data_IF_735845324241
#
_entry.id   IF_735845324241
#
_cell.length_a   1.000
_cell.length_b   1.000
_cell.length_c   1.000
_cell.angle_alpha   90.00
_cell.angle_beta   90.00
_cell.angle_gamma   90.00
#
_symmetry.space_group_name_H-M   'P 1'
#
loop_
_entity.id
_entity.type
_entity.pdbx_description
1 polymer ?
#
# COMPACT_ATOMS: atom_id res chain seq x y z
N UNK A 1 89.00 23.45 -22.41
CA UNK A 1 88.16 23.86 -22.19
C UNK A 1 87.12 23.40 -22.17
N UNK A 2 86.16 23.18 -20.80
CA UNK A 2 84.87 23.19 -20.92
C UNK A 2 84.47 23.77 -19.40
N UNK A 3 83.43 24.64 -19.14
CA UNK A 3 83.35 24.79 -17.92
C UNK A 3 81.69 24.99 -17.61
N UNK A 4 81.66 23.70 -16.28
CA UNK A 4 80.79 24.20 -16.03
C UNK A 4 81.04 24.20 -14.32
N UNK A 5 79.61 24.31 -13.63
CA UNK A 5 79.64 24.79 -12.04
C UNK A 5 79.53 26.26 -11.49
N UNK A 6 79.05 26.73 -10.24
CA UNK A 6 77.36 26.84 -9.88
C UNK A 6 77.59 27.11 -8.96
N UNK A 7 76.17 27.70 -7.83
CA UNK A 7 75.68 28.16 -7.15
C UNK A 7 76.22 29.90 -6.51
N UNK A 8 74.90 30.64 -6.08
CA UNK A 8 73.58 30.46 -5.01
C UNK A 8 73.25 31.89 -5.04
N UNK A 9 72.06 32.23 -5.04
CA UNK A 9 71.52 33.03 -3.13
C UNK A 9 71.06 34.36 -3.38
N UNK A 10 69.71 34.20 -3.44
CA UNK A 10 68.99 35.52 -2.23
C UNK A 10 68.71 36.75 -2.97
N UNK A 11 67.24 36.88 -3.43
CA UNK A 11 66.27 37.73 -3.09
C UNK A 11 65.00 36.95 -3.45
N UNK A 12 63.84 37.98 -2.51
CA UNK A 12 63.42 38.59 -2.31
C UNK A 12 62.08 39.13 -2.68
N UNK A 13 61.04 38.76 -1.41
CA UNK A 13 59.52 38.83 -1.08
C UNK A 13 58.53 39.90 -2.40
N UNK A 14 57.95 39.79 -2.71
CA UNK A 14 56.28 40.23 -2.17
C UNK A 14 54.77 39.40 -2.93
N UNK A 15 54.37 39.33 -2.35
CA UNK A 15 52.70 38.58 -2.36
C UNK A 15 51.78 37.96 -3.76
N UNK A 16 51.11 36.97 -3.53
CA UNK A 16 50.25 37.48 -4.35
C UNK A 16 49.10 36.40 -3.40
N UNK A 17 48.16 36.57 -2.76
CA UNK A 17 46.69 36.39 -2.13
C UNK A 17 45.97 35.26 -3.02
N UNK A 18 45.58 34.15 -3.01
CA UNK A 18 44.80 33.55 -3.53
C UNK A 18 44.49 31.94 -2.25
N UNK A 19 43.10 32.39 -1.32
CA UNK A 19 42.46 31.57 -1.26
C UNK A 19 42.06 30.29 -1.65
N UNK A 20 42.86 28.89 -1.45
CA UNK A 20 42.11 27.89 -1.94
C UNK A 20 41.49 27.29 -0.83
N UNK A 21 40.10 28.18 -0.74
CA UNK A 21 38.97 27.17 0.13
C UNK A 21 38.89 25.89 -0.88
N UNK A 22 39.16 24.57 -0.64
CA UNK A 22 38.58 23.01 -1.13
C UNK A 22 37.82 23.05 -0.16
N UNK A 23 36.57 23.66 0.12
CA UNK A 23 35.09 22.59 0.33
C UNK A 23 34.97 22.09 -0.58
N UNK A 24 35.36 20.58 -0.29
CA UNK A 24 34.62 19.26 -0.87
C UNK A 24 33.50 19.23 -0.49
N UNK A 25 32.77 19.83 -0.94
CA UNK A 25 31.32 19.40 -0.97
C UNK A 25 30.67 18.03 -1.02
N UNK A 26 30.70 17.27 0.03
CA UNK A 26 29.79 16.22 0.00
C UNK A 26 28.74 16.22 -0.78
N UNK A 27 29.08 15.32 -2.09
CA UNK A 27 28.41 15.37 -3.25
C UNK A 27 27.15 14.67 -2.50
N UNK A 28 26.20 15.37 -1.70
CA UNK A 28 24.27 14.66 -1.66
C UNK A 28 24.15 13.77 -2.64
N UNK A 29 23.73 12.72 -2.87
CA UNK A 29 23.34 11.92 -3.93
C UNK A 29 21.84 12.21 -3.49
N UNK A 30 21.24 11.97 -4.35
CA UNK A 30 19.65 12.92 -4.12
C UNK A 30 19.16 11.92 -3.83
N UNK A 31 18.53 12.88 -1.89
CA UNK A 31 17.60 12.25 -1.20
C UNK A 31 16.09 12.37 -1.90
N UNK A 32 15.65 13.03 -2.97
CA UNK A 32 14.34 13.50 -3.73
C UNK A 32 13.95 12.30 -3.96
N UNK A 33 14.24 11.12 -5.00
CA UNK A 33 13.79 10.26 -5.87
C UNK A 33 13.01 9.09 -4.80
N UNK A 34 13.84 8.62 -3.82
CA UNK A 34 13.50 7.17 -3.40
C UNK A 34 13.01 7.90 -2.29
N UNK A 35 12.93 9.01 -1.36
CA UNK A 35 11.92 9.54 -0.76
C UNK A 35 10.41 9.76 -1.01
N UNK A 36 10.48 10.14 -2.32
CA UNK A 36 9.26 10.44 -2.78
C UNK A 36 8.62 9.29 -3.66
N UNK A 37 9.25 7.94 -3.86
CA UNK A 37 8.86 6.56 -4.26
C UNK A 37 8.09 5.82 -2.96
N UNK A 38 9.24 6.24 -2.21
CA UNK A 38 8.73 5.43 -0.81
C UNK A 38 7.23 6.35 -0.37
N UNK A 39 7.22 7.07 -0.58
CA UNK A 39 5.86 7.92 0.07
C UNK A 39 4.80 7.77 -0.96
N UNK A 40 4.90 7.76 -2.25
CA UNK A 40 4.15 7.17 -3.46
C UNK A 40 3.51 5.83 -2.93
N UNK A 41 4.58 4.58 -2.85
CA UNK A 41 4.24 3.18 -2.55
C UNK A 41 3.38 2.67 -1.59
N UNK A 42 2.44 1.72 -2.10
CA UNK A 42 1.85 1.32 -1.00
C UNK A 42 2.61 0.16 -0.17
N UNK A 43 3.24 -0.68 -0.91
CA UNK A 43 3.95 -1.58 -0.75
C UNK A 43 5.72 -1.35 -1.25
N UNK A 44 6.46 -1.44 -0.03
CA UNK A 44 7.93 -1.37 -0.46
C UNK A 44 9.06 -2.66 0.04
N UNK A 45 9.53 -3.04 -0.51
CA UNK A 45 9.87 -4.85 -0.32
C UNK A 45 11.47 -4.97 -1.12
N UNK A 46 12.68 -6.11 -0.58
CA UNK A 46 13.53 -6.26 -0.93
C UNK A 46 13.67 -7.60 -1.30
N UNK A 47 13.71 -7.73 -2.24
CA UNK A 47 13.67 -9.23 -2.88
C UNK A 47 14.86 -9.03 -4.15
N UNK A 48 14.53 -10.87 -4.14
CA UNK A 48 15.29 -11.71 -5.78
C UNK A 48 14.91 -11.52 -6.71
N UNK A 49 15.12 -11.54 -7.83
CA UNK A 49 14.61 -12.03 -9.13
C UNK A 49 14.98 -13.25 -9.12
N UNK A 50 14.04 -14.44 -8.98
CA UNK A 50 13.92 -15.37 -9.03
C UNK A 50 13.44 -16.32 -11.12
N UNK A 51 12.35 -15.55 -11.40
CA UNK A 51 12.19 -15.52 -12.70
C UNK A 51 12.04 -14.50 -13.46
N UNK A 52 12.44 -13.93 -14.80
CA UNK A 52 11.53 -13.52 -15.70
C UNK A 52 10.86 -14.14 -16.55
N UNK A 53 9.19 -13.18 -16.97
CA UNK A 53 8.52 -13.33 -17.90
C UNK A 53 7.30 -14.31 -17.17
N UNK A 54 7.41 -14.32 -15.89
CA UNK A 54 6.96 -15.38 -15.31
C UNK A 54 5.96 -14.66 -13.91
N UNK A 55 4.71 -15.60 -13.85
CA UNK A 55 4.00 -14.58 -12.60
C UNK A 55 3.62 -16.03 -11.51
N UNK A 56 4.30 -15.79 -9.96
CA UNK A 56 4.24 -16.83 -9.05
C UNK A 56 2.26 -16.35 -8.60
N UNK A 57 1.41 -15.84 -9.34
CA UNK A 57 0.23 -15.49 -9.31
C UNK A 57 -0.82 -15.83 -10.43
N UNK A 58 -1.63 -16.82 -10.39
CA UNK A 58 -2.17 -17.47 -11.63
C UNK A 58 -3.03 -16.45 -12.10
N UNK A 59 -3.93 -15.81 -11.40
CA UNK A 59 -4.31 -14.50 -12.17
C UNK A 59 -3.60 -13.63 -12.78
N UNK A 60 -2.60 -13.49 -12.61
CA UNK A 60 -1.86 -12.30 -13.85
C UNK A 60 -1.29 -12.64 -14.92
N UNK A 61 -2.05 -12.14 -16.11
CA UNK A 61 -1.11 -12.75 -17.36
C UNK A 61 0.42 -12.44 -17.67
N UNK A 62 0.56 -13.43 -17.91
CA UNK A 62 1.96 -13.32 -18.13
C UNK A 62 2.80 -12.22 -19.27
N UNK A 63 3.78 -11.83 -19.08
CA UNK A 63 4.24 -11.45 -19.95
C UNK A 63 5.83 -10.69 -19.80
N UNK A 64 6.75 -10.27 -20.95
CA UNK A 64 7.83 -10.10 -20.91
C UNK A 64 8.34 -8.63 -19.62
N UNK A 65 7.28 -8.34 -19.49
CA UNK A 65 6.89 -6.98 -18.12
C UNK A 65 6.81 -7.84 -16.58
N UNK A 66 6.62 -9.19 -16.58
CA UNK A 66 5.77 -10.27 -15.49
C UNK A 66 7.77 -10.48 -15.10
N UNK A 67 8.20 -10.15 -13.69
CA UNK A 67 9.21 -10.80 -12.86
C UNK A 67 8.18 -12.01 -11.63
N UNK A 68 9.19 -12.69 -11.54
CA UNK A 68 8.95 -13.56 -10.23
C UNK A 68 10.01 -13.12 -9.23
N UNK A 69 9.47 -12.54 -8.23
CA UNK A 69 10.63 -12.09 -6.81
C UNK A 69 10.44 -12.58 -5.28
N UNK A 70 11.60 -13.16 -4.99
CA UNK A 70 11.55 -13.74 -4.04
C UNK A 70 11.76 -12.72 -2.68
N UNK A 71 10.64 -12.32 -1.94
CA UNK A 71 10.91 -11.70 -0.25
C UNK A 71 12.19 -11.98 -0.02
N UNK A 72 12.94 -10.95 0.21
CA UNK A 72 14.09 -10.84 1.32
C UNK A 72 13.72 -9.84 2.53
N UNK A 73 13.28 -9.12 2.62
CA UNK A 73 12.54 -8.02 3.72
C UNK A 73 11.94 -7.43 3.17
N UNK A 74 10.98 -6.68 4.02
CA UNK A 74 9.73 -5.91 3.83
C UNK A 74 9.91 -4.44 4.50
N UNK A 75 9.94 -3.30 4.14
CA UNK A 75 10.06 -2.18 4.17
C UNK A 75 9.05 -1.33 4.64
N UNK A 76 7.72 -1.61 3.76
CA UNK A 76 6.51 -0.91 4.13
C UNK A 76 5.74 -1.92 3.29
N UNK A 77 4.43 -2.16 3.98
CA UNK A 77 3.27 -2.46 3.30
C UNK A 77 2.15 -2.17 4.41
N UNK A 78 0.56 -2.25 3.55
CA UNK A 78 0.18 -2.02 4.62
C UNK A 78 -0.29 -3.43 5.40
N UNK A 79 -0.70 -3.11 6.68
CA UNK A 79 -0.91 -4.19 7.61
C UNK A 79 -2.17 -5.58 6.78
N UNK A 80 -2.78 -5.37 6.55
CA UNK A 80 -3.91 -6.07 5.41
C UNK A 80 -3.24 -6.95 4.38
N UNK A 81 -1.93 -6.54 3.86
CA UNK A 81 -1.41 -7.54 2.79
C UNK A 81 -0.37 -8.48 3.82
N UNK A 82 -0.99 -9.41 3.37
CA UNK A 82 -0.42 -11.02 3.74
C UNK A 82 0.88 -11.42 3.00
N UNK A 83 1.52 -10.46 3.07
CA UNK A 83 2.90 -10.60 2.16
C UNK A 83 3.96 -10.70 3.41
N UNK A 84 5.19 -11.57 3.29
CA UNK A 84 6.30 -12.01 4.40
C UNK A 84 7.23 -12.61 2.94
N UNK A 85 8.25 -12.40 4.46
CA UNK A 85 9.85 -12.94 4.08
C UNK A 85 9.56 -14.20 3.23
N UNK A 86 9.92 -14.57 2.43
CA UNK A 86 10.20 -16.27 1.42
C UNK A 86 9.12 -16.09 0.69
N UNK A 87 8.34 -15.52 0.70
CA UNK A 87 7.07 -15.53 -0.24
C UNK A 87 7.56 -14.64 -2.26
N UNK A 88 6.87 -15.53 -2.66
CA UNK A 88 7.14 -15.15 -4.55
C UNK A 88 5.94 -14.24 -4.60
N UNK A 89 6.52 -13.34 -5.01
CA UNK A 89 5.29 -12.11 -5.87
C UNK A 89 5.83 -11.73 -7.33
N UNK A 90 4.58 -11.61 -7.64
CA UNK A 90 4.62 -10.94 -9.07
C UNK A 90 4.57 -9.37 -9.74
N UNK A 91 5.69 -9.09 -9.95
CA UNK A 91 5.85 -7.89 -10.05
C UNK A 91 5.84 -7.82 -11.82
N UNK A 92 4.88 -6.15 -11.63
CA UNK A 92 4.89 -5.96 -13.28
C UNK A 92 5.61 -4.74 -13.12
N UNK A 93 6.49 -4.76 -13.97
CA UNK A 93 7.94 -3.94 -14.26
C UNK A 93 7.73 -3.29 -15.38
N UNK A 94 8.24 -1.72 -15.65
CA UNK A 94 8.41 -1.08 -16.77
C UNK A 94 9.55 -1.11 -17.60
N UNK A 95 10.56 -1.62 -16.65
CA UNK A 95 11.72 -2.16 -18.11
C UNK A 95 12.68 -3.17 -17.58
N UNK A 96 12.08 -4.41 -18.20
CA UNK A 96 12.53 -5.33 -17.99
C UNK A 96 14.29 -5.77 -18.47
N UNK A 97 14.30 -5.04 -19.11
CA UNK A 97 15.99 -5.23 -19.59
C UNK A 97 17.04 -4.88 -18.68
N UNK A 98 16.70 -4.30 -17.46
CA UNK A 98 17.67 -4.31 -16.44
C UNK A 98 17.55 -5.19 -15.30
N UNK A 99 17.11 -6.53 -15.64
CA UNK A 99 16.55 -7.44 -14.40
C UNK A 99 17.16 -8.48 -15.12
N UNK A 100 18.33 -9.48 -14.08
CA UNK A 100 18.29 -10.75 -14.47
C UNK A 100 17.79 -11.73 -12.99
N UNK A 101 17.68 -13.12 -13.34
CA UNK A 101 17.75 -14.00 -12.44
C UNK A 101 18.89 -13.99 -11.41
N UNK A 102 18.40 -13.72 -10.16
CA UNK A 102 19.30 -13.65 -9.14
C UNK A 102 19.81 -11.79 -8.40
N UNK A 103 19.05 -11.13 -9.54
CA UNK A 103 19.18 -9.53 -9.30
C UNK A 103 18.22 -9.56 -7.96
N UNK A 104 18.87 -8.73 -7.30
CA UNK A 104 18.64 -8.14 -5.79
C UNK A 104 18.26 -6.56 -5.83
N UNK A 105 16.88 -6.42 -5.50
CA UNK A 105 16.35 -4.60 -5.98
C UNK A 105 15.70 -4.56 -4.42
N UNK A 106 15.19 -3.45 -4.58
CA UNK A 106 14.40 -2.91 -3.56
C UNK A 106 13.77 -2.62 -4.49
N UNK A 107 12.28 -2.66 -4.64
CA UNK A 107 10.92 -2.43 -5.25
C UNK A 107 9.94 -1.67 -4.45
N UNK A 108 9.36 -0.67 -5.10
CA UNK A 108 8.72 0.40 -4.77
C UNK A 108 7.73 0.48 -5.65
N UNK A 109 6.70 -0.40 -4.94
CA UNK A 109 5.34 -1.05 -5.58
C UNK A 109 4.10 0.03 -5.66
N UNK A 110 2.61 -0.52 -6.33
CA UNK A 110 1.60 -0.20 -5.88
C UNK A 110 0.91 -1.51 -5.68
N UNK A 111 -0.01 -1.99 -4.45
CA UNK A 111 -0.59 -3.21 -4.86
C UNK A 111 -1.81 -3.54 -6.33
N UNK A 112 -1.71 -4.18 -6.43
CA UNK A 112 -2.52 -4.56 -8.45
C UNK A 112 -3.24 -5.75 -7.95
N UNK A 113 -3.43 -6.69 -7.57
CA UNK A 113 -3.95 -8.26 -7.25
C UNK A 113 -3.44 -8.99 -6.02
N UNK A 114 -4.53 -8.71 -4.88
CA UNK A 114 -4.48 -9.84 -3.62
C UNK A 114 -5.47 -11.08 -4.00
N UNK A 115 -4.71 -11.99 -3.43
CA UNK A 115 -5.73 -13.44 -2.99
C UNK A 115 -4.74 -14.42 -2.31
N UNK A 116 -4.72 -15.42 -3.30
CA UNK A 116 -3.84 -16.62 -2.97
C UNK A 116 -2.13 -16.40 -3.24
N UNK A 117 -2.08 -15.47 -3.65
CA UNK A 117 -0.85 -14.53 -3.89
C UNK A 117 -0.81 -13.17 -4.15
N UNK A 118 0.45 -12.11 -4.12
CA UNK A 118 0.49 -10.89 -4.35
C UNK A 118 0.80 -10.43 -5.75
N UNK A 119 0.46 -9.48 -6.23
CA UNK A 119 0.71 -9.11 -7.47
C UNK A 119 0.87 -7.47 -6.94
N UNK A 120 2.19 -6.77 -8.02
CA UNK A 120 2.12 -5.27 -7.31
C UNK A 120 2.85 -4.76 -8.92
N UNK A 121 2.42 -3.30 -9.01
CA UNK A 121 2.76 -2.39 -10.27
C UNK A 121 4.30 -1.73 -9.73
N UNK A 122 5.36 -1.97 -10.76
CA UNK A 122 6.39 -1.20 -10.08
C UNK A 122 5.88 0.43 -10.31
N UNK A 123 6.29 1.40 -9.45
CA UNK A 123 6.48 2.50 -9.73
C UNK A 123 8.03 2.84 -9.82
N UNK A 124 8.68 2.33 -9.54
CA UNK A 124 10.42 2.28 -9.35
C UNK A 124 10.81 1.30 -8.71
N UNK A 125 12.31 0.84 -8.96
CA UNK A 125 12.87 -0.03 -8.14
C UNK A 125 14.38 0.68 -7.72
N UNK A 126 15.03 -0.04 -7.09
CA UNK A 126 17.02 0.62 -6.76
C UNK A 126 17.61 -1.02 -6.74
N UNK A 127 18.59 -1.32 -7.84
CA UNK A 127 19.51 -2.53 -7.60
C UNK A 127 20.31 -2.13 -6.39
N UNK A 128 20.26 -3.52 -5.45
CA UNK A 128 21.23 -3.68 -4.47
C UNK A 128 22.75 -3.94 -5.10
N UNK A 129 23.40 -3.74 -3.75
CA UNK A 129 24.79 -4.81 -4.16
C UNK A 129 24.17 -6.08 -3.92
N UNK A 130 24.40 -7.02 -5.13
CA UNK A 130 24.54 -8.37 -4.88
C UNK A 130 25.20 -9.03 -3.92
N UNK A 131 24.94 -9.99 -3.26
CA UNK A 131 26.05 -11.05 -2.08
C UNK A 131 27.34 -10.02 -2.20
N UNK A 132 27.78 -9.64 -1.09
CA UNK A 132 29.00 -8.58 -0.82
C UNK A 132 29.30 -8.21 -0.32
N UNK A 133 28.33 -7.91 1.84
CA UNK A 133 28.98 -6.80 3.04
C UNK A 133 28.16 -6.61 3.47
N UNK A 134 28.20 -6.54 4.28
CA UNK A 134 27.61 -6.80 5.97
C UNK A 134 27.31 -4.84 6.75
N UNK A 135 26.17 -4.44 6.81
CA UNK A 135 26.21 -3.36 7.66
C UNK A 135 24.48 -3.49 8.26
N UNK A 136 24.70 -3.95 9.67
CA UNK A 136 23.82 -3.57 10.67
C UNK A 136 22.42 -2.65 10.40
N UNK A 137 21.19 -3.86 11.22
CA UNK A 137 20.08 -3.51 11.36
C UNK A 137 20.10 -2.49 12.43
N UNK A 138 20.04 -1.23 13.38
CA UNK A 138 19.37 -0.90 14.09
C UNK A 138 17.68 -0.75 14.44
N UNK A 139 17.67 -1.82 15.59
CA UNK A 139 16.27 -2.08 15.90
C UNK A 139 15.37 -1.04 16.56
N UNK A 140 14.18 -0.81 16.82
CA UNK A 140 13.61 -0.95 17.46
C UNK A 140 12.21 -1.23 17.65
N UNK A 141 11.73 -1.86 18.59
CA UNK A 141 10.11 -1.97 19.35
C UNK A 141 9.18 -2.63 18.55
N UNK A 142 9.04 -4.01 18.66
CA UNK A 142 8.42 -4.98 19.07
C UNK A 142 8.05 -5.22 20.51
N UNK A 143 6.88 -4.30 20.80
CA UNK A 143 6.05 -4.40 22.27
C UNK A 143 4.94 -3.09 21.82
N UNK A 144 3.87 -4.25 22.06
CA UNK A 144 2.60 -4.24 22.79
C UNK A 144 1.27 -4.40 22.12
N UNK A 145 0.50 -5.60 22.77
CA UNK A 145 -0.62 -6.01 22.28
C UNK A 145 -1.55 -4.85 23.21
N UNK A 146 -2.82 -4.21 22.47
CA UNK A 146 -3.79 -3.52 22.81
C UNK A 146 -4.61 -2.78 22.13
N UNK A 147 -5.94 -2.99 22.61
CA UNK A 147 -7.18 -2.36 21.78
C UNK A 147 -6.82 -1.10 22.03
N UNK A 148 -6.25 -0.62 21.12
CA UNK A 148 -6.56 0.74 20.38
C UNK A 148 -6.68 0.84 19.35
N UNK A 149 -8.10 1.79 18.38
CA UNK A 149 -8.33 1.81 17.19
C UNK A 149 -6.96 2.43 16.82
N UNK A 150 -6.33 1.87 15.81
CA UNK A 150 -4.95 2.71 15.12
C UNK A 150 -5.38 3.46 14.46
N UNK A 151 -5.30 4.93 14.43
CA UNK A 151 -5.73 5.99 13.84
C UNK A 151 -4.72 5.78 12.41
N UNK A 152 -5.76 5.65 11.32
CA UNK A 152 -5.90 5.62 10.31
C UNK A 152 -5.16 7.02 9.80
N UNK A 153 -4.45 6.83 8.76
CA UNK A 153 -3.06 8.18 8.56
C UNK A 153 -4.32 9.38 7.77
N UNK A 154 -3.80 10.76 7.31
CA UNK A 154 -4.70 11.34 6.89
C UNK A 154 -4.61 10.99 5.11
N UNK A 155 -3.29 10.09 4.51
CA UNK A 155 -3.19 10.13 3.41
C UNK A 155 -4.06 8.60 3.25
N UNK A 156 -4.32 7.79 4.15
CA UNK A 156 -4.70 6.63 3.58
C UNK A 156 -6.35 7.05 4.17
N UNK A 157 -6.93 7.98 4.66
CA UNK A 157 -7.96 8.54 4.75
C UNK A 157 -8.44 9.29 3.86
N UNK A 158 -7.24 9.99 3.30
CA UNK A 158 -7.70 10.59 1.57
C UNK A 158 -8.01 9.34 0.63
N UNK A 159 -7.42 8.49 0.53
CA UNK A 159 -6.91 7.54 -0.23
C UNK A 159 -8.26 6.58 -0.46
N UNK A 160 -9.06 6.53 1.03
CA UNK A 160 -10.27 6.00 1.16
C UNK A 160 -11.50 6.54 0.57
N UNK A 161 -11.41 7.76 0.90
CA UNK A 161 -12.65 9.19 0.64
C UNK A 161 -12.49 9.05 -0.64
N UNK A 162 -11.10 8.86 -1.90
CA UNK A 162 -11.27 9.54 -2.90
C UNK A 162 -11.48 7.87 -3.82
N UNK A 163 -11.00 7.08 -3.25
CA UNK A 163 -11.64 5.61 -3.91
C UNK A 163 -13.04 5.27 -3.77
N UNK A 164 -13.91 5.36 -2.69
CA UNK A 164 -15.16 5.06 -2.19
C UNK A 164 -15.93 5.90 -3.43
N UNK A 165 -17.25 4.79 -4.00
CA UNK A 165 -17.94 5.17 -4.78
C UNK A 165 -18.80 5.97 -4.22
N UNK A 166 -19.10 5.68 -2.35
CA UNK A 166 -20.53 6.30 -1.72
C UNK A 166 -19.73 7.07 -0.18
N UNK A 167 -19.81 7.74 0.38
CA UNK A 167 -19.10 8.07 1.93
C UNK A 167 -20.60 8.76 2.29
N UNK A 168 -20.85 8.03 3.66
CA UNK A 168 -22.34 7.86 3.88
C UNK A 168 -21.88 7.76 5.48
N UNK A 169 -23.02 8.66 6.10
CA UNK A 169 -23.39 9.04 8.02
C UNK A 169 -24.46 7.76 7.69
N UNK A 170 -24.44 6.95 8.56
CA UNK A 170 -25.30 6.40 8.88
C UNK A 170 -25.53 5.61 10.25
N UNK A 171 -26.58 4.70 9.85
CA UNK A 171 -27.17 3.40 11.44
C UNK A 171 -26.80 2.10 10.72
N UNK A 172 -25.94 1.24 11.80
CA UNK A 172 -26.34 -0.39 11.14
C UNK A 172 -27.43 -0.96 11.88
N UNK A 173 -28.91 -1.19 11.18
CA UNK A 173 -29.63 -1.58 11.71
C UNK A 173 -29.93 -3.19 11.80
N UNK A 174 -29.22 -3.62 10.95
CA UNK A 174 -29.44 -5.01 11.49
C UNK A 174 -27.71 -6.00 10.54
N UNK A 175 -27.30 -6.95 11.68
CA UNK A 175 -26.33 -7.77 10.90
C UNK A 175 -26.78 -9.23 10.93
N UNK A 176 -26.88 -10.27 9.68
CA UNK A 176 -26.44 -11.44 9.42
C UNK A 176 -25.72 -12.01 8.60
N UNK A 177 -25.49 -13.12 8.57
CA UNK A 177 -24.55 -13.98 8.22
C UNK A 177 -25.03 -13.91 6.74
N UNK A 178 -23.95 -13.51 5.62
CA UNK A 178 -24.55 -13.53 4.30
C UNK A 178 -24.39 -15.32 4.24
N UNK A 179 -25.03 -16.08 3.06
CA UNK A 179 -24.52 -17.65 2.83
C UNK A 179 -24.97 -17.33 0.87
N UNK A 180 -23.11 -17.02 0.71
CA UNK A 180 -22.95 -17.20 -0.56
C UNK A 180 -23.46 -18.21 -1.50
N UNK A 181 -23.99 -17.86 -2.72
CA UNK A 181 -24.60 -18.40 -3.65
C UNK A 181 -23.44 -19.42 -3.83
N UNK A 182 -23.98 -20.37 -4.21
CA UNK A 182 -23.02 -21.62 -4.80
C UNK A 182 -21.79 -21.80 -6.28
N UNK A 183 -23.13 -20.42 -7.08
CA UNK A 183 -22.51 -19.31 -8.23
C UNK A 183 -21.50 -18.71 -7.98
N UNK A 184 -21.39 -18.63 -6.74
CA UNK A 184 -20.09 -17.06 -6.47
C UNK A 184 -19.13 -18.18 -5.35
N UNK A 185 -19.46 -19.41 -4.91
CA UNK A 185 -18.61 -20.08 -4.25
C UNK A 185 -17.27 -20.33 -5.22
N UNK A 186 -15.64 -19.80 -4.86
CA UNK A 186 -14.50 -19.65 -4.72
C UNK A 186 -14.11 -20.22 -3.65
N UNK A 187 -13.34 -21.61 -3.51
CA UNK A 187 -12.53 -21.96 -2.10
C UNK A 187 -11.33 -21.33 -2.20
N UNK A 188 -10.98 -20.48 -1.25
CA UNK A 188 -9.52 -19.97 -1.17
C UNK A 188 -9.07 -20.15 0.80
N UNK A 189 -8.05 -20.39 0.84
CA UNK A 189 -7.66 -20.65 2.24
C UNK A 189 -7.97 -19.60 3.03
N UNK A 190 -8.60 -18.50 2.58
CA UNK A 190 -8.89 -17.02 3.70
C UNK A 190 -10.36 -16.67 3.15
N UNK A 191 -11.42 -17.47 2.52
CA UNK A 191 -12.69 -17.17 2.45
C UNK A 191 -13.26 -16.54 3.26
N UNK A 192 -13.45 -15.25 2.83
CA UNK A 192 -14.42 -13.98 4.02
C UNK A 192 -15.42 -15.00 4.91
N UNK A 193 -15.59 -15.01 5.76
CA UNK A 193 -16.98 -15.25 6.35
C UNK A 193 -17.89 -14.10 6.28
N UNK A 194 -18.38 -13.86 4.91
CA UNK A 194 -19.08 -12.99 4.55
C UNK A 194 -20.66 -12.41 5.44
N UNK A 195 -20.78 -11.14 6.27
CA UNK A 195 -21.91 -11.02 7.11
C UNK A 195 -22.33 -9.26 6.16
N UNK A 196 -23.72 -9.32 5.85
CA UNK A 196 -24.49 -8.24 5.68
C UNK A 196 -24.74 -7.41 6.46
N UNK A 197 -24.01 -6.45 6.64
CA UNK A 197 -24.77 -5.47 7.45
C UNK A 197 -25.77 -4.45 6.68
N UNK A 198 -27.29 -4.05 7.44
CA UNK A 198 -27.88 -2.88 6.27
C UNK A 198 -28.11 -1.74 7.45
N UNK A 199 -27.43 -0.70 6.62
CA UNK A 199 -27.05 0.75 7.29
C UNK A 199 -28.10 1.58 6.55
N UNK A 200 -28.47 2.23 7.29
CA UNK A 200 -29.84 2.87 7.47
C UNK A 200 -29.22 4.52 7.27
N UNK A 201 -28.79 5.14 5.88
CA UNK A 201 -28.49 6.51 5.74
C UNK A 201 -29.47 7.58 6.01
N UNK A 202 -28.55 8.59 6.89
CA UNK A 202 -28.88 9.42 7.77
C UNK A 202 -28.11 10.52 6.21
N UNK A 203 -26.81 10.97 6.26
CA UNK A 203 -26.55 11.58 5.33
C UNK A 203 -25.25 10.86 4.22
N UNK A 204 -25.48 11.59 2.73
CA UNK A 204 -24.77 11.06 1.98
C UNK A 204 -23.57 12.49 2.11
N UNK A 205 -22.06 12.48 2.26
CA UNK A 205 -21.41 13.17 1.95
C UNK A 205 -20.58 13.10 0.66
N UNK A 206 -20.81 12.34 0.02
CA UNK A 206 -19.81 12.01 -1.35
C UNK A 206 -20.73 10.78 -1.89
N UNK A 207 -20.79 11.40 -2.97
CA UNK A 207 -21.80 10.16 -4.24
C UNK A 207 -22.90 10.53 -4.57
N UNK A 208 -24.12 10.21 -5.60
CA UNK A 208 -25.12 10.66 -5.98
C UNK A 208 -26.13 10.21 -4.47
N UNK A 209 -27.31 9.97 -5.33
CA UNK A 209 -28.31 9.80 -3.89
C UNK A 209 -28.62 8.39 -4.09
N UNK A 210 -28.49 7.53 -2.87
CA UNK A 210 -28.85 5.94 -2.78
C UNK A 210 -30.51 6.17 -2.53
N UNK A 211 -30.35 4.69 -3.52
CA UNK A 211 -31.97 4.45 -3.95
C UNK A 211 -32.62 4.21 -2.26
N UNK A 212 -33.97 4.88 -2.31
CA UNK A 212 -34.16 4.84 -0.64
C UNK A 212 -33.29 5.28 0.72
N UNK A 213 -33.23 4.74 1.62
CA UNK A 213 -32.48 5.48 2.87
C UNK A 213 -31.63 4.25 3.32
N UNK A 214 -31.66 2.66 2.97
CA UNK A 214 -31.07 1.66 3.11
C UNK A 214 -29.86 1.65 2.42
N UNK A 215 -28.82 0.52 2.63
CA UNK A 215 -27.65 0.37 1.97
C UNK A 215 -27.72 -0.72 2.55
N UNK A 216 -27.20 -2.26 1.79
CA UNK A 216 -26.47 -3.67 2.08
C UNK A 216 -25.21 -3.39 1.79
N UNK A 217 -24.30 -3.75 3.03
CA UNK A 217 -23.19 -3.76 3.43
C UNK A 217 -22.59 -5.08 3.53
N UNK A 218 -21.65 -6.03 2.65
CA UNK A 218 -20.80 -7.18 2.64
C UNK A 218 -19.50 -6.78 3.86
N UNK A 219 -19.20 -7.27 4.37
CA UNK A 219 -17.79 -7.28 5.20
C UNK A 219 -17.84 -8.94 5.88
N UNK A 220 -16.17 -8.91 6.10
CA UNK A 220 -15.81 -10.33 6.85
C UNK A 220 -15.64 -10.03 8.39
N UNK A 221 -16.55 -11.36 9.06
CA UNK A 221 -16.80 -11.13 10.80
C UNK A 221 -15.92 -11.67 11.28
N UNK A 222 -14.99 -12.45 10.83
CA UNK A 222 -13.91 -13.30 11.64
C UNK A 222 -12.55 -12.13 11.38
N UNK A 223 -11.70 -12.46 12.33
CA UNK A 223 -10.50 -12.20 12.53
C UNK A 223 -9.11 -13.36 12.12
N UNK A 224 -9.71 -13.33 10.57
CA UNK A 224 -8.87 -14.23 9.78
C UNK A 224 -7.58 -13.17 9.42
N UNK A 225 -6.57 -13.74 9.16
CA UNK A 225 -5.26 -12.65 9.00
C UNK A 225 -5.45 -11.58 7.51
N UNK A 226 -6.49 -12.54 6.70
CA UNK A 226 -7.00 -11.15 5.69
C UNK A 226 -7.77 -10.47 5.63
N UNK A 227 -8.39 -10.49 6.88
CA UNK A 227 -9.87 -9.75 7.25
C UNK A 227 -9.71 -8.82 8.78
N UNK A 228 -8.67 -8.66 9.59
CA UNK A 228 -8.09 -8.44 10.74
C UNK A 228 -8.92 -7.09 10.62
N UNK A 229 -8.26 -6.43 9.76
CA UNK A 229 -8.51 -4.98 10.00
C UNK A 229 -9.60 -4.77 8.93
N UNK A 230 -10.59 -5.45 8.11
CA UNK A 230 -11.81 -4.70 8.01
C UNK A 230 -13.00 -4.39 8.82
N UNK A 231 -13.70 -3.72 8.10
CA UNK A 231 -14.41 -3.19 9.76
C UNK A 231 -15.28 -4.72 10.13
N UNK A 232 -15.61 -4.44 11.34
CA UNK A 232 -16.36 -5.43 11.91
C UNK A 232 -17.76 -4.74 12.40
N UNK A 233 -19.16 -5.04 12.24
CA UNK A 233 -19.96 -4.03 12.44
C UNK A 233 -20.47 -4.60 13.41
N UNK A 234 -21.49 -3.80 13.74
CA UNK A 234 -22.26 -3.96 15.56
C UNK A 234 -24.09 -3.40 15.58
N UNK A 235 -24.78 -4.40 15.33
CA UNK A 235 -26.11 -3.39 15.70
C UNK A 235 -26.22 -2.51 16.40
N UNK A 236 -26.89 -1.30 15.82
CA UNK A 236 -26.84 0.09 16.16
C UNK A 236 -25.72 1.19 16.16
N UNK A 237 -24.83 0.39 15.62
CA UNK A 237 -23.06 1.42 15.60
C UNK A 237 -23.67 2.61 14.52
N UNK A 238 -23.18 3.70 15.01
CA UNK A 238 -23.28 4.71 14.06
C UNK A 238 -21.77 5.16 13.92
N UNK A 239 -21.74 5.43 12.65
CA UNK A 239 -20.84 6.01 11.98
C UNK A 239 -20.42 6.24 10.59
N UNK A 240 -19.66 7.12 10.04
CA UNK A 240 -18.91 7.32 8.36
C UNK A 240 -18.35 6.16 7.73
N UNK A 241 -18.99 5.64 6.96
CA UNK A 241 -18.89 4.54 6.13
C UNK A 241 -18.11 5.03 4.63
N UNK A 242 -17.29 4.24 3.87
CA UNK A 242 -16.83 4.41 3.10
C UNK A 242 -16.73 2.92 1.96
N UNK A 243 -18.19 3.50 1.04
CA UNK A 243 -18.71 2.25 0.25
C UNK A 243 -18.47 1.82 -0.93
N UNK A 244 -17.85 0.88 -1.33
CA UNK A 244 -17.34 0.77 -2.67
C UNK A 244 -18.79 -0.05 -3.31
N UNK A 245 -18.72 -0.32 -4.17
CA UNK A 245 -19.81 -1.40 -5.17
C UNK A 245 -19.21 -2.50 -4.85
N UNK A 246 -20.11 -3.91 -4.82
CA UNK A 246 -19.58 -5.10 -4.35
C UNK A 246 -19.19 -5.48 -5.69
N UNK A 247 -17.64 -5.77 -5.80
CA UNK A 247 -16.72 -6.76 -6.92
C UNK A 247 -16.22 -7.98 -6.63
N UNK A 248 -16.45 -8.16 -5.10
CA UNK A 248 -15.27 -8.90 -4.58
C UNK A 248 -16.34 -10.31 -4.39
N UNK A 249 -17.53 -10.06 -3.53
CA UNK A 249 -18.36 -11.30 -3.34
C UNK A 249 -19.23 -12.20 -4.48
N UNK A 250 -18.87 -11.65 -6.02
CA UNK A 250 -19.50 -12.16 -6.82
C UNK A 250 -20.77 -11.90 -6.80
N UNK A 251 -21.54 -11.04 -6.12
CA UNK A 251 -22.94 -11.11 -6.34
C UNK A 251 -23.60 -9.62 -5.84
N UNK A 252 -23.22 -8.79 -7.11
CA UNK A 252 -23.33 -7.10 -6.65
C UNK A 252 -24.99 -6.69 -6.41
N UNK A 253 -25.99 -8.15 -6.29
CA UNK A 253 -26.82 -6.66 -5.97
C UNK A 253 -28.14 -7.96 -5.00
N UNK A 254 -28.88 -7.07 -4.16
CA UNK A 254 -29.62 -8.72 -2.98
C UNK A 254 -30.62 -7.57 -3.20
N UNK A 255 -31.51 -8.62 -2.26
CA UNK A 255 -33.65 -8.06 -2.11
C UNK A 255 -33.11 -7.41 -0.90
N UNK A 256 -33.99 -6.04 -0.64
CA UNK A 256 -34.04 -6.08 1.00
C UNK A 256 -35.55 -5.20 0.47
N UNK A 257 -36.21 -5.29 1.11
CA UNK A 257 -37.84 -4.93 1.54
C UNK A 257 -38.56 -5.45 0.01
N UNK A 258 -37.88 -6.06 -0.63
CA UNK A 258 -38.34 -6.72 -2.26
C UNK A 258 -38.40 -6.34 -3.09
N UNK A 259 -37.57 -4.86 -3.13
CA UNK A 259 -36.61 -4.28 -3.95
C UNK A 259 -35.18 -4.67 -4.44
N UNK A 260 -34.92 -4.82 -5.53
CA UNK A 260 -33.93 -5.12 -5.89
C UNK A 260 -32.96 -3.83 -5.32
N UNK A 261 -31.31 -4.15 -5.05
CA UNK A 261 -30.77 -2.86 -4.43
C UNK A 261 -28.75 -3.17 -4.23
N UNK A 262 -28.22 -2.12 -4.75
CA UNK A 262 -26.86 -2.41 -5.22
C UNK A 262 -25.99 -2.75 -3.62
N UNK A 263 -25.31 -3.74 -3.58
CA UNK A 263 -24.30 -4.45 -2.52
C UNK A 263 -23.42 -3.29 -2.86
N UNK A 264 -22.80 -3.06 -1.51
CA UNK A 264 -21.75 -2.63 -1.16
C UNK A 264 -20.14 -3.21 -0.23
N UNK A 265 -18.85 -2.97 -0.41
CA UNK A 265 -18.11 -3.73 0.83
C UNK A 265 -17.82 -3.05 1.52
N UNK A 266 -17.36 -2.74 2.72
CA UNK A 266 -15.98 -2.48 3.38
C UNK A 266 -15.40 -3.64 3.97
N UNK A 267 -14.19 -3.13 3.03
CA UNK A 267 -13.11 -4.46 3.46
C UNK A 267 -11.52 -3.60 3.98
N UNK A 268 -11.43 -2.24 3.72
CA UNK A 268 -10.15 -1.59 4.40
C UNK A 268 -10.40 -1.48 5.70
N UNK A 269 -8.96 -1.16 6.18
CA UNK A 269 -9.03 -0.01 7.57
C UNK A 269 -9.78 1.14 7.20
N UNK A 270 -10.17 1.59 7.99
CA UNK A 270 -11.00 2.74 7.47
C UNK A 270 -11.93 3.39 6.82
N UNK A 271 -12.23 2.30 5.94
CA UNK A 271 -13.38 1.74 5.22
C UNK A 271 -14.92 2.38 6.47
N UNK A 272 -14.75 2.21 7.77
CA UNK A 272 -15.76 2.77 9.18
C UNK A 272 -14.95 3.47 9.92
N UNK A 273 -15.16 4.15 9.77
CA UNK A 273 -15.09 5.44 11.08
C UNK A 273 -15.81 5.95 12.49
N UNK A 274 -15.51 5.76 12.93
CA UNK A 274 -16.74 6.67 14.43
C UNK A 274 -17.28 7.85 14.11
N UNK A 275 -17.84 8.31 14.71
CA UNK A 275 -18.74 9.82 14.37
C UNK A 275 -17.33 11.03 14.85
N UNK A 276 -16.68 10.74 15.51
CA UNK A 276 -15.79 12.00 16.11
C UNK A 276 -14.62 11.84 14.84
N UNK A 277 -14.76 11.34 13.51
CA UNK A 277 -13.97 11.62 12.61
C UNK A 277 -15.00 12.91 11.88
N UNK A 278 -16.22 13.26 11.68
CA UNK A 278 -16.71 13.85 11.42
C UNK A 278 -16.30 14.92 10.69
N UNK A 279 -15.74 15.80 11.28
CA UNK A 279 -15.21 17.11 11.06
C UNK A 279 -13.95 16.77 9.95
N UNK A 280 -12.92 16.19 10.01
CA UNK A 280 -11.79 15.72 9.17
C UNK A 280 -12.10 15.08 8.00
N UNK A 281 -13.12 13.92 8.01
CA UNK A 281 -13.59 13.84 6.45
C UNK A 281 -14.52 14.97 5.88
N UNK A 282 -15.38 15.48 6.29
CA UNK A 282 -15.66 16.98 6.28
C UNK A 282 -14.81 18.17 5.40
N UNK A 283 -13.84 17.98 6.15
CA UNK A 283 -12.73 18.79 5.63
C UNK A 283 -11.71 18.22 4.43
N UNK A 284 -11.52 16.89 4.58
CA UNK A 284 -10.85 16.45 2.92
C UNK A 284 -12.11 16.54 2.06
N UNK A 285 -13.47 16.01 2.19
CA UNK A 285 -14.14 16.02 0.49
C UNK A 285 -14.59 17.60 0.62
N UNK A 286 -14.38 18.65 1.29
CA UNK A 286 -14.15 19.62 0.62
C UNK A 286 -12.93 20.47 0.10
N UNK A 287 -12.06 19.94 0.10
CA UNK A 287 -10.91 20.15 -0.69
C UNK A 287 -10.72 19.25 -2.10
N UNK A 288 -11.73 18.73 -2.35
CA UNK A 288 -11.78 18.04 -3.99
C UNK A 288 -12.58 18.60 -4.75
#
# INVERSE_FOLDING_TARGET
>A
MKVSSFFVSLMGAIQWVALFGWAGCARAQAPTNQASLARQSSIVFSGTVSKIGATSFADVPKSAQTLVVRVDFIVKKPSAVSLKKGDDVTVEVKDPSVFQEGTHATFYTDGWIFGSGVAVKELGHEIGPGVGGTTKAAGADEKAHGQGQEQISDQELRDRLNSADFVVIGRVTDIHRWNVPKSAYRVTEHDPDWHEAVVEVQSVLKGGKVKGNKVVVRFPQRNDVAWVHSPKFEKNQQGIFCLNRDQVSGVPMTKLGGHEVNVYTCLGHGDSLPMSEEARVRSFLKAQ
#
